data_IF_183171186677
#
_entry.id   IF_183171186677
#
_cell.length_a   1.000
_cell.length_b   1.000
_cell.length_c   1.000
_cell.angle_alpha   90.00
_cell.angle_beta   90.00
_cell.angle_gamma   90.00
#
_symmetry.space_group_name_H-M   'P 1'
#
loop_
_entity.id
_entity.type
_entity.pdbx_description
1 polymer ?
#
# COMPACT_ATOMS: atom_id res chain seq x y z
N UNK A 1 -1.06 -11.66 -0.09
CA UNK A 1 -0.70 -11.80 -1.46
C UNK A 1 -1.40 -11.37 -2.47
N UNK A 2 -0.63 -10.56 -3.48
CA UNK A 2 -1.34 -9.39 -4.47
C UNK A 2 -2.87 -10.30 -5.01
N UNK A 3 -3.63 -9.67 -5.42
CA UNK A 3 -4.98 -9.90 -5.48
C UNK A 3 -4.86 -9.07 -7.63
N UNK A 4 -5.58 -10.35 -8.74
CA UNK A 4 -5.67 -9.62 -9.42
C UNK A 4 -7.19 -9.73 -9.19
N UNK A 5 -8.19 -8.41 -9.61
CA UNK A 5 -9.61 -8.14 -9.88
C UNK A 5 -10.04 -7.82 -10.91
N UNK A 6 -11.24 -8.35 -11.01
CA UNK A 6 -12.14 -8.33 -12.58
C UNK A 6 -13.33 -7.63 -11.94
N UNK A 7 -13.40 -6.68 -12.34
CA UNK A 7 -14.84 -5.46 -12.64
C UNK A 7 -15.25 -4.81 -13.47
N UNK A 8 -16.66 -4.92 -13.02
CA UNK A 8 -17.67 -3.45 -14.69
C UNK A 8 -17.24 -1.89 -14.36
N UNK A 9 -16.85 -1.38 -14.94
CA UNK A 9 -17.01 0.01 -14.76
C UNK A 9 -17.67 0.95 -16.25
N UNK A 10 -18.67 1.45 -16.09
CA UNK A 10 -18.91 2.42 -17.49
C UNK A 10 -18.98 1.20 -18.70
N UNK A 11 -20.15 -0.15 -18.50
CA UNK A 11 -20.36 -0.33 -19.42
C UNK A 11 -19.11 -1.62 -20.11
N UNK A 12 -18.35 -1.78 -19.50
CA UNK A 12 -16.62 -2.65 -19.98
C UNK A 12 -16.37 -3.02 -18.79
N UNK A 13 -16.29 -4.38 -19.44
CA UNK A 13 -15.33 -5.27 -18.15
C UNK A 13 -13.73 -4.98 -18.20
N UNK A 14 -12.88 -4.70 -17.02
CA UNK A 14 -11.73 -4.27 -16.37
C UNK A 14 -10.99 -5.40 -15.59
N UNK A 15 -9.95 -5.25 -15.95
CA UNK A 15 -9.48 -6.12 -14.71
C UNK A 15 -8.02 -5.77 -14.28
N UNK A 16 -7.29 -5.75 -13.25
CA UNK A 16 -6.18 -5.08 -12.61
C UNK A 16 -5.70 -5.45 -11.22
N UNK A 17 -4.22 -5.75 -11.09
CA UNK A 17 -3.76 -6.33 -10.44
C UNK A 17 -3.02 -5.60 -9.26
N UNK A 18 -3.28 -5.56 -8.22
CA UNK A 18 -2.67 -5.14 -7.15
C UNK A 18 -1.14 -4.66 -7.40
N UNK A 19 -0.96 -3.24 -6.91
CA UNK A 19 0.87 -3.17 -7.09
C UNK A 19 1.47 -3.93 -5.72
N UNK A 20 2.55 -4.08 -6.10
CA UNK A 20 3.73 -4.09 -5.10
C UNK A 20 3.45 -3.91 -3.90
N UNK A 21 4.31 -4.07 -2.54
CA UNK A 21 4.09 -3.65 -1.64
C UNK A 21 5.22 -1.85 -2.02
N UNK A 22 6.94 -2.40 -2.53
CA UNK A 22 7.33 -1.74 -2.25
C UNK A 22 6.97 -0.59 -3.72
N UNK A 23 6.38 -1.04 -4.83
CA UNK A 23 5.89 0.29 -5.78
C UNK A 23 4.82 1.39 -4.73
N UNK A 24 3.80 0.52 -4.46
CA UNK A 24 2.77 1.36 -3.64
C UNK A 24 3.53 2.48 -2.37
N UNK A 25 4.24 1.86 -1.78
CA UNK A 25 4.72 2.84 -0.53
C UNK A 25 6.16 3.69 -1.37
N UNK A 26 6.67 3.72 -1.99
CA UNK A 26 7.50 4.30 -2.91
C UNK A 26 6.85 5.25 -3.63
N UNK A 27 6.02 5.26 -3.79
CA UNK A 27 4.48 6.53 -4.59
C UNK A 27 4.33 7.69 -3.60
N UNK A 28 4.12 7.21 -2.17
CA UNK A 28 3.32 8.06 -1.23
C UNK A 28 4.50 8.11 -0.52
N UNK A 29 5.77 8.01 -0.82
CA UNK A 29 6.73 8.95 0.11
C UNK A 29 7.38 9.89 -0.91
N UNK A 30 7.28 10.26 -2.19
CA UNK A 30 7.71 11.56 -2.59
C UNK A 30 7.61 11.36 -4.53
N UNK A 31 6.43 12.29 -4.96
CA UNK A 31 6.78 13.39 -5.70
C UNK A 31 6.90 12.65 -6.95
N UNK A 32 6.31 11.71 -7.77
CA UNK A 32 6.24 11.48 -9.03
C UNK A 32 4.81 11.61 -9.20
N UNK A 33 4.20 12.75 -10.01
CA UNK A 33 3.17 12.75 -10.55
C UNK A 33 3.03 11.79 -11.79
N UNK A 34 2.87 10.26 -11.20
CA UNK A 34 2.53 9.41 -12.69
C UNK A 34 1.43 9.71 -13.91
N UNK A 35 1.44 9.39 -14.68
CA UNK A 35 1.02 9.38 -15.67
C UNK A 35 0.07 8.77 -15.58
N UNK A 36 -1.40 8.87 -16.53
CA UNK A 36 -2.30 8.06 -16.23
C UNK A 36 -2.13 6.42 -16.70
N UNK A 37 -1.07 6.28 -17.85
CA UNK A 37 -0.63 5.29 -18.84
C UNK A 37 0.13 4.49 -17.65
N UNK A 38 1.28 4.99 -17.10
CA UNK A 38 2.15 4.49 -16.26
C UNK A 38 1.53 4.18 -14.67
N UNK A 39 0.04 4.34 -14.38
CA UNK A 39 -0.15 3.74 -13.03
C UNK A 39 -1.02 2.36 -13.41
N UNK A 40 -1.84 3.01 -14.75
CA UNK A 40 -2.21 1.79 -15.24
C UNK A 40 -1.60 0.35 -15.74
N UNK A 41 -0.22 0.76 -16.34
CA UNK A 41 0.47 -0.06 -16.69
C UNK A 41 1.30 -1.17 -15.46
N UNK A 42 1.56 -0.07 -14.27
CA UNK A 42 2.01 -0.84 -13.02
C UNK A 42 0.87 -2.17 -12.39
N UNK A 43 0.01 -1.20 -12.69
CA UNK A 43 -1.29 -2.72 -12.02
C UNK A 43 -1.87 -3.07 -13.40
N UNK A 44 -1.03 -3.92 -14.34
CA UNK A 44 -1.23 -4.63 -14.80
C UNK A 44 -2.89 -4.68 -15.81
N UNK A 45 -3.47 -3.58 -15.91
CA UNK A 45 -4.46 -3.13 -16.69
C UNK A 45 -5.13 -3.37 -17.59
N UNK A 46 -6.17 -4.35 -17.63
CA UNK A 46 -6.34 -4.48 -19.33
C UNK A 46 -8.17 -4.53 -19.38
N UNK A 47 -8.77 -4.35 -20.40
CA UNK A 47 -10.29 -4.49 -20.74
C UNK A 47 -10.34 -5.45 -22.03
N UNK A 48 -11.62 -5.84 -21.62
CA UNK A 48 -11.83 -7.00 -22.09
C UNK A 48 -13.41 -6.38 -23.22
N UNK A 49 -12.37 -6.55 -24.64
CA UNK A 49 -13.25 -6.52 -26.05
C UNK A 49 -13.05 -7.70 -26.92
N UNK A 50 -14.15 -8.06 -27.09
CA UNK A 50 -14.63 -9.46 -28.26
C UNK A 50 -14.04 -10.43 -27.54
N UNK A 51 -14.00 -10.84 -26.02
CA UNK A 51 -13.65 -11.72 -25.71
C UNK A 51 -12.36 -12.10 -24.87
N UNK A 52 -11.33 -10.97 -25.58
CA UNK A 52 -9.97 -10.65 -25.42
C UNK A 52 -9.66 -9.97 -24.44
N UNK A 53 -8.33 -9.69 -23.97
CA UNK A 53 -7.85 -8.61 -22.79
C UNK A 53 -7.14 -7.98 -23.54
N UNK A 54 -7.31 -6.55 -23.42
CA UNK A 54 -6.24 -5.63 -24.23
C UNK A 54 -5.48 -5.26 -22.98
N UNK A 55 -4.70 -4.81 -23.10
CA UNK A 55 -4.07 -4.47 -22.00
C UNK A 55 -3.83 -3.00 -22.05
N UNK A 56 -3.79 -2.12 -21.06
CA UNK A 56 -3.70 -0.57 -21.06
C UNK A 56 -2.38 -0.12 -20.72
N UNK A 57 -1.10 -0.42 -21.53
CA UNK A 57 -0.19 -0.06 -21.10
C UNK A 57 0.59 1.13 -21.89
N UNK A 58 -0.53 1.86 -23.04
CA UNK A 58 -0.41 2.31 -24.11
C UNK A 58 -1.32 3.54 -24.19
N UNK A 59 -0.42 4.57 -24.47
CA UNK A 59 -1.75 5.94 -25.08
C UNK A 59 -2.84 5.61 -25.65
N UNK A 60 -2.64 4.92 -27.13
CA UNK A 60 -3.09 4.11 -28.28
C UNK A 60 -4.46 3.42 -27.69
N UNK A 61 -3.85 2.27 -26.52
CA UNK A 61 -4.70 1.52 -26.19
C UNK A 61 -5.67 1.91 -24.57
N UNK A 62 -5.36 2.98 -23.92
CA UNK A 62 -6.32 3.65 -23.12
C UNK A 62 -6.91 5.05 -24.12
N UNK A 63 -6.87 5.77 -25.05
CA UNK A 63 -8.13 6.41 -26.07
C UNK A 63 -8.64 6.01 -26.72
N UNK A 64 -8.26 4.25 -27.49
CA UNK A 64 -9.09 3.81 -27.79
C UNK A 64 -10.43 2.62 -27.01
N UNK A 65 -10.28 2.70 -25.69
CA UNK A 65 -10.67 1.38 -24.90
C UNK A 65 -10.93 1.98 -23.83
N UNK A 66 -10.54 2.87 -23.06
CA UNK A 66 -11.03 3.35 -22.10
C UNK A 66 -11.82 4.77 -21.69
N UNK A 67 -13.67 4.09 -22.69
CA UNK A 67 -14.29 5.33 -23.01
C UNK A 67 -15.56 4.82 -22.80
N UNK A 68 -16.73 5.70 -22.51
CA UNK A 68 -18.13 5.05 -22.73
C UNK A 68 -19.01 4.08 -23.71
N UNK A 69 -19.09 3.62 -24.20
CA UNK A 69 -20.16 2.78 -25.12
C UNK A 69 -21.13 3.25 -25.66
N UNK A 70 -21.95 4.30 -24.81
CA UNK A 70 -23.21 5.00 -24.76
C UNK A 70 -22.48 6.26 -24.84
N UNK A 71 -21.78 7.12 -24.81
CA UNK A 71 -21.53 8.36 -24.94
C UNK A 71 -21.99 9.35 -23.60
N UNK A 72 -22.47 9.08 -22.79
CA UNK A 72 -22.84 10.08 -21.39
C UNK A 72 -22.04 10.50 -20.85
N UNK A 73 -20.75 9.41 -20.74
CA UNK A 73 -19.41 10.21 -20.22
C UNK A 73 -18.40 10.22 -21.09
N UNK A 74 -17.43 11.45 -20.63
CA UNK A 74 -16.57 12.03 -21.17
C UNK A 74 -15.54 10.51 -20.77
N UNK A 75 -14.45 10.57 -21.87
CA UNK A 75 -13.36 9.80 -21.48
C UNK A 75 -12.42 10.34 -20.73
N UNK A 76 -12.33 10.93 -20.27
CA UNK A 76 -11.71 11.76 -18.85
C UNK A 76 -12.08 10.87 -17.60
N UNK A 77 -13.52 11.15 -17.99
CA UNK A 77 -14.24 10.77 -16.13
C UNK A 77 -14.17 9.74 -15.88
N UNK A 78 -14.24 8.39 -17.64
CA UNK A 78 -14.34 6.86 -17.52
C UNK A 78 -12.88 6.88 -16.68
N UNK A 79 -11.33 7.53 -17.68
CA UNK A 79 -10.33 7.09 -16.92
C UNK A 79 -10.21 7.68 -15.53
N UNK A 80 -10.65 8.42 -15.39
CA UNK A 80 -10.55 9.17 -13.59
C UNK A 80 -11.25 8.06 -12.83
N UNK A 81 -12.17 7.71 -13.13
CA UNK A 81 -13.12 6.40 -12.59
C UNK A 81 -12.20 5.05 -12.53
N UNK A 82 -11.57 5.10 -13.59
CA UNK A 82 -10.97 3.80 -13.49
C UNK A 82 -9.62 3.97 -12.61
N UNK A 83 -8.57 4.81 -12.53
CA UNK A 83 -7.60 5.11 -11.81
C UNK A 83 -8.15 5.27 -10.71
N UNK A 84 -9.55 5.80 -9.78
CA UNK A 84 -9.64 5.63 -8.47
C UNK A 84 -10.15 4.36 -8.17
N UNK A 85 -10.90 3.10 -8.99
CA UNK A 85 -10.71 1.66 -8.41
C UNK A 85 -9.62 1.37 -8.46
N UNK A 86 -8.67 1.61 -9.51
CA UNK A 86 -7.20 1.06 -9.17
C UNK A 86 -6.77 1.19 -7.82
N UNK A 87 -6.66 2.77 -7.40
CA UNK A 87 -6.39 3.37 -6.00
C UNK A 87 -7.17 2.54 -5.08
N UNK A 88 -8.62 2.19 -5.20
CA UNK A 88 -9.18 1.92 -4.00
C UNK A 88 -8.86 0.68 -3.77
N UNK A 89 -8.40 -0.37 -5.07
CA UNK A 89 -7.64 -1.69 -4.52
C UNK A 89 -6.42 -2.21 -4.43
N UNK A 90 -5.59 -0.63 -4.34
CA UNK A 90 -4.72 -0.65 -3.49
C UNK A 90 -4.23 -0.40 -2.67
N UNK A 91 -4.87 0.73 -1.69
CA UNK A 91 -4.90 1.81 -0.86
C UNK A 91 -6.59 1.96 0.12
N UNK A 92 -8.08 1.55 -0.43
CA UNK A 92 -9.12 1.27 0.49
C UNK A 92 -8.82 0.46 1.88
N UNK A 93 -7.92 0.00 2.23
CA UNK A 93 -8.04 -0.51 3.24
C UNK A 93 -7.52 0.18 4.78
N UNK A 94 -7.15 1.94 3.79
CA UNK A 94 -6.83 2.63 4.84
C UNK A 94 -8.17 2.91 5.32
N UNK A 95 -8.89 3.05 4.60
CA UNK A 95 -10.34 4.19 4.74
C UNK A 95 -10.84 3.62 6.21
N UNK A 96 -10.51 1.70 6.71
CA UNK A 96 -11.24 1.39 7.73
C UNK A 96 -9.86 1.24 8.68
N UNK A 97 -8.82 1.83 8.45
CA UNK A 97 -7.17 1.24 9.18
C UNK A 97 -7.91 1.88 10.64
N UNK A 98 -7.25 0.87 12.04
CA UNK A 98 -7.30 1.83 13.04
C UNK A 98 -5.89 2.01 13.45
N UNK A 99 -5.75 3.32 13.64
CA UNK A 99 -4.22 3.66 13.80
C UNK A 99 -3.84 3.36 15.24
N UNK A 100 -2.84 2.64 15.26
CA UNK A 100 -2.04 2.23 16.16
C UNK A 100 -1.50 3.84 17.00
N UNK A 101 -2.30 3.65 18.49
CA UNK A 101 -1.79 4.95 19.35
C UNK A 101 -0.99 4.65 20.06
N UNK A 102 0.26 5.13 19.32
CA UNK A 102 1.62 5.32 20.71
C UNK A 102 1.60 5.92 21.85
N UNK A 103 1.86 5.36 22.60
CA UNK A 103 1.81 6.76 24.17
C UNK A 103 3.26 7.50 23.81
N UNK A 104 3.14 8.99 24.10
CA UNK A 104 4.49 9.81 24.11
C UNK A 104 5.60 9.46 24.51
N UNK A 105 5.55 8.88 25.75
CA UNK A 105 6.86 8.27 26.55
C UNK A 105 7.43 7.54 25.55
N UNK A 106 6.82 6.57 24.64
CA UNK A 106 7.66 5.62 23.96
C UNK A 106 7.88 6.58 22.83
N UNK A 107 7.49 7.57 22.11
CA UNK A 107 8.46 8.31 21.26
C UNK A 107 9.47 8.88 21.46
N UNK A 108 10.83 8.52 20.81
CA UNK A 108 12.26 8.48 20.94
C UNK A 108 11.77 10.20 20.60
N UNK A 109 12.72 10.95 21.15
CA UNK A 109 13.20 12.02 20.87
C UNK A 109 14.54 12.35 19.95
N UNK A 110 14.95 10.88 19.93
CA UNK A 110 16.09 10.89 18.85
C UNK A 110 15.43 10.19 17.43
N UNK A 111 15.77 11.86 16.05
CA UNK A 111 15.79 11.11 15.06
C UNK A 111 15.84 10.07 14.27
N UNK A 112 14.90 9.10 14.29
CA UNK A 112 15.41 7.90 13.55
C UNK A 112 15.87 8.02 11.78
N UNK A 113 17.27 7.61 12.53
CA UNK A 113 17.91 7.56 10.68
C UNK A 113 16.86 6.82 9.54
N UNK A 114 16.20 7.81 8.70
CA UNK A 114 15.07 6.69 7.75
C UNK A 114 16.60 6.41 6.84
N UNK A 115 16.42 5.06 6.30
CA UNK A 115 17.56 4.78 5.27
C UNK A 115 17.04 5.68 3.80
N UNK A 116 17.88 6.32 3.24
CA UNK A 116 17.40 7.32 2.41
C UNK A 116 17.29 6.39 0.85
N UNK A 117 16.49 6.74 0.96
CA UNK A 117 15.24 6.26 -0.14
C UNK A 117 14.05 5.06 0.03
N UNK A 118 13.72 4.74 0.72
CA UNK A 118 13.13 3.73 1.52
C UNK A 118 12.08 4.57 2.19
N UNK A 119 10.54 4.02 1.94
CA UNK A 119 9.41 4.34 2.85
C UNK A 119 9.69 3.61 4.21
N UNK A 120 9.44 4.15 5.47
CA UNK A 120 9.68 3.84 6.90
C UNK A 120 9.16 2.42 7.13
N UNK A 121 8.05 2.29 6.26
CA UNK A 121 7.41 0.87 6.65
C UNK A 121 8.27 -0.32 5.96
N UNK A 122 8.54 0.10 4.83
CA UNK A 122 9.57 -0.95 3.87
C UNK A 122 11.00 -1.39 4.89
N UNK A 123 10.98 -0.17 4.78
CA UNK A 123 12.65 -0.06 5.99
C UNK A 123 12.36 -0.95 7.07
N UNK A 124 11.21 -0.70 7.56
CA UNK A 124 11.01 -1.38 9.00
C UNK A 124 10.86 -2.96 8.99
N UNK A 125 10.42 -3.72 8.25
CA UNK A 125 10.13 -4.75 7.68
C UNK A 125 11.06 -6.03 7.21
N UNK A 126 12.26 -4.65 6.50
CA UNK A 126 13.67 -5.69 6.02
C UNK A 126 14.43 -4.96 7.56
N UNK A 127 14.59 -4.77 7.80
CA UNK A 127 15.72 -4.49 8.90
C UNK A 127 15.20 -5.37 9.94
N UNK A 128 14.27 -5.98 9.87
CA UNK A 128 13.52 -7.22 11.24
C UNK A 128 13.09 -8.03 10.99
N UNK A 129 13.91 -8.39 9.87
CA UNK A 129 13.68 -9.59 8.56
C UNK A 129 12.14 -10.47 8.69
N UNK A 130 11.36 -9.47 8.66
CA UNK A 130 9.53 -9.92 8.75
C UNK A 130 9.66 -10.58 6.95
N UNK A 131 9.99 -9.39 6.35
CA UNK A 131 10.38 -9.74 4.48
C UNK A 131 11.50 -9.20 4.55
N UNK A 132 11.85 -10.27 3.29
CA UNK A 132 12.26 -9.90 2.16
C UNK A 132 12.37 -8.86 0.98
N UNK A 133 13.60 -7.87 0.33
CA UNK A 133 13.09 -6.94 -0.53
C UNK A 133 12.43 -8.10 -1.83
N UNK A 134 12.78 -9.01 -2.15
CA UNK A 134 12.14 -9.50 -3.49
C UNK A 134 10.72 -9.47 -2.85
N UNK A 135 10.28 -10.17 -1.71
CA UNK A 135 8.94 -10.79 -1.38
C UNK A 135 8.40 -8.72 -1.80
N UNK A 136 8.30 -7.81 -1.15
CA UNK A 136 8.10 -6.60 -0.98
C UNK A 136 7.87 -6.33 -2.45
N UNK A 137 8.56 -6.80 -3.24
CA UNK A 137 8.76 -6.08 -5.22
C UNK A 137 7.95 -6.97 -5.91
N UNK A 138 8.11 -8.09 -5.42
CA UNK A 138 7.19 -9.69 -6.34
C UNK A 138 5.54 -9.76 -5.83
N UNK A 139 5.52 -10.34 -4.09
CA UNK A 139 4.56 -10.76 -4.27
C UNK A 139 3.65 -10.48 -2.88
N UNK A 140 3.90 -9.04 -1.95
CA UNK A 140 3.06 -8.33 -1.18
C UNK A 140 2.29 -7.42 -1.69
N UNK A 141 1.30 -7.10 -1.28
CA UNK A 141 0.30 -5.78 -1.48
C UNK A 141 1.16 -4.78 -0.42
N UNK A 142 -0.01 -3.52 -0.60
CA UNK A 142 0.65 -2.35 0.42
C UNK A 142 -0.29 -2.98 1.59
N UNK A 143 -1.41 -3.87 1.23
CA UNK A 143 -2.25 -4.28 2.57
C UNK A 143 -1.47 -5.31 3.48
N UNK A 144 -0.91 -5.85 2.67
CA UNK A 144 -0.20 -7.44 3.46
C UNK A 144 1.23 -6.73 4.13
N UNK A 145 1.89 -6.07 3.92
CA UNK A 145 2.86 -5.03 4.39
C UNK A 145 2.76 -4.63 5.33
N UNK A 146 1.37 -3.79 4.98
CA UNK A 146 0.65 -2.99 6.39
C UNK A 146 0.43 -3.93 7.62
N UNK A 147 -0.60 -4.69 7.24
CA UNK A 147 -0.73 -5.70 8.19
C UNK A 147 0.65 -6.66 9.08
N UNK A 148 2.06 -6.81 8.51
CA UNK A 148 3.10 -7.34 8.87
C UNK A 148 3.51 -6.33 10.00
N UNK A 149 3.79 -5.22 9.19
CA UNK A 149 3.80 -3.62 10.22
C UNK A 149 2.74 -3.69 11.42
N UNK A 150 2.32 -3.60 11.21
CA UNK A 150 1.20 -3.30 12.40
C UNK A 150 1.33 -4.65 13.74
N UNK A 151 1.05 -5.79 12.95
CA UNK A 151 1.42 -6.78 13.99
C UNK A 151 2.59 -6.49 14.73
N UNK A 152 3.48 -6.38 14.55
CA UNK A 152 5.28 -6.05 14.53
C UNK A 152 5.32 -4.67 15.86
N UNK A 153 4.47 -4.05 14.76
CA UNK A 153 4.41 -2.75 16.02
C UNK A 153 3.35 -2.58 17.25
N UNK A 154 2.64 -3.63 17.61
CA UNK A 154 1.79 -4.04 18.66
C UNK A 154 2.98 -4.81 19.46
N UNK A 155 3.20 -6.02 19.16
CA UNK A 155 4.39 -6.95 19.99
C UNK A 155 5.64 -6.11 20.30
N UNK A 156 6.26 -4.44 19.75
CA UNK A 156 7.23 -3.65 20.15
C UNK A 156 6.71 -3.14 21.14
N UNK A 157 5.67 -2.27 21.43
CA UNK A 157 4.66 -1.63 21.93
C UNK A 157 4.42 -2.71 23.25
N UNK A 158 3.84 -4.29 23.42
CA UNK A 158 3.99 -4.65 24.53
C UNK A 158 4.93 -4.93 24.99
N UNK A 159 6.42 -4.78 24.37
CA UNK A 159 7.37 -5.74 24.60
C UNK A 159 7.96 -4.09 25.70
N UNK A 160 7.82 -2.82 25.18
CA UNK A 160 8.39 -1.70 25.98
C UNK A 160 7.01 -1.44 26.95
N UNK A 161 5.95 -1.73 27.25
CA UNK A 161 5.23 -1.55 28.00
C UNK A 161 5.59 -2.97 29.45
N UNK A 162 6.04 -4.00 28.85
CA UNK A 162 6.40 -5.16 29.77
C UNK A 162 7.62 -4.89 30.77
N UNK A 163 8.49 -3.78 29.66
CA UNK A 163 10.08 -3.60 30.22
C UNK A 163 9.64 -2.41 31.12
N UNK A 164 8.91 -1.36 30.70
CA UNK A 164 8.82 -0.24 31.99
C UNK A 164 8.11 -1.12 33.44
N UNK A 165 6.94 -2.20 33.02
CA UNK A 165 6.76 -2.46 34.47
C UNK A 165 7.29 -3.50 35.13
N UNK A 166 8.98 -4.24 34.23
CA UNK A 166 9.53 -4.71 34.98
C UNK A 166 10.68 -3.80 35.78
N UNK A 167 10.61 -2.96 35.05
CA UNK A 167 12.38 -1.38 35.95
C UNK A 167 11.43 -0.82 36.94
N UNK A 168 10.16 -0.73 36.71
CA UNK A 168 9.70 -0.34 37.85
C UNK A 168 8.92 -0.99 39.28
N UNK A 169 9.00 -2.05 39.00
CA UNK A 169 9.38 -3.20 40.14
C UNK A 169 10.55 -3.38 40.83
N UNK A 170 11.64 -3.52 40.14
CA UNK A 170 13.20 -3.75 40.24
C UNK A 170 13.37 -2.75 40.97
N UNK A 171 12.91 -0.82 40.61
CA UNK A 171 13.33 -0.07 40.97
C UNK A 171 12.45 0.07 42.47
N UNK A 172 11.51 -0.41 42.63
CA UNK A 172 10.15 -0.27 43.92
C UNK A 172 11.09 -1.61 45.02
N UNK A 173 11.48 -2.70 44.48
CA UNK A 173 12.27 -3.70 44.94
C UNK A 173 13.94 -3.10 45.69
N UNK A 174 14.73 -2.51 45.42
CA UNK A 174 15.55 -2.00 45.18
C UNK A 174 15.70 -0.78 46.37
N UNK A 175 14.57 0.00 46.21
CA UNK A 175 14.10 1.08 47.36
C UNK A 175 14.02 0.71 48.85
N UNK A 176 13.30 -0.56 48.87
CA UNK A 176 12.96 -1.34 50.14
C UNK A 176 14.04 -2.02 50.49
N UNK A 177 15.10 -2.47 50.15
CA UNK A 177 16.50 -3.08 50.74
C UNK A 177 17.27 -1.69 50.93
#
# INVERSE_FOLDING_TARGET
MRKTEEFDLIGKTYRATQLAAFEAFSEKGGGENKTPVAALRQAQAAVLVDGRWIQLDSRAAVNAHVADPLRYFNAHVVLDALLRKIYDMNFGFLDGRKELRVPTRFLSEVPVPQAEGLPPVIATLISNGLATLKELQADYSAEDAMIQFDAYSVDALAKALNGEAAMKKAQAEARRR
#
